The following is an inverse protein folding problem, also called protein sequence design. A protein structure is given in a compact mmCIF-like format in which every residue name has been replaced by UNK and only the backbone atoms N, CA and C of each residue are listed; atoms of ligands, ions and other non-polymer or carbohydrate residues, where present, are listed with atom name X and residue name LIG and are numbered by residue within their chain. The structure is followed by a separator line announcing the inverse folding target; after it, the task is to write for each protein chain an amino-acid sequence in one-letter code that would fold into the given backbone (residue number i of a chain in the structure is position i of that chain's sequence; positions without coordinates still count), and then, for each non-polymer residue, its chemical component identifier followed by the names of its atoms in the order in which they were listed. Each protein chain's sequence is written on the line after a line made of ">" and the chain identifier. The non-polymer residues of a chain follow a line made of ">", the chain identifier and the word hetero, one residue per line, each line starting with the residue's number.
data_IF_448178697884
#
_entry.id   IF_448178697884
#
_cell.length_a   1.000
_cell.length_b   1.000
_cell.length_c   1.000
_cell.angle_alpha   90.00
_cell.angle_beta   90.00
_cell.angle_gamma   90.00
#
_symmetry.space_group_name_H-M   'P 1'
#
loop_
_entity.id
_entity.type
_entity.pdbx_description
1 polymer ?
#
# COMPACT_ATOMS: atom_id res chain seq x y z
N UNK A 1 -2.97 25.17 -44.45
CA UNK A 1 -3.88 25.55 -43.14
C UNK A 1 -3.31 24.53 -42.38
N UNK A 2 -2.90 25.18 -41.31
CA UNK A 2 -2.45 24.02 -40.31
C UNK A 2 -3.57 23.21 -39.37
N UNK A 3 -3.03 22.12 -39.37
CA UNK A 3 -3.81 21.55 -38.15
C UNK A 3 -2.67 20.33 -37.57
N UNK A 4 -2.11 21.20 -36.49
CA UNK A 4 -0.63 19.87 -36.06
C UNK A 4 -1.66 19.17 -34.78
N UNK A 5 -2.27 17.72 -35.10
CA UNK A 5 -2.57 17.24 -34.26
C UNK A 5 -1.65 16.85 -33.53
N UNK A 6 -1.23 17.54 -32.22
CA UNK A 6 -0.12 16.81 -31.17
C UNK A 6 -0.69 16.12 -30.51
N UNK A 7 -0.85 14.90 -30.40
CA UNK A 7 -1.64 14.31 -29.87
C UNK A 7 -0.33 14.21 -28.72
N UNK A 8 -0.84 15.13 -27.40
CA UNK A 8 -0.12 15.33 -26.63
C UNK A 8 -0.87 14.49 -25.19
N UNK A 9 -0.79 12.80 -25.80
CA UNK A 9 -0.52 12.45 -24.98
C UNK A 9 0.89 12.34 -23.96
N UNK A 10 0.72 12.92 -22.65
CA UNK A 10 2.08 12.53 -21.65
C UNK A 10 2.19 10.88 -21.82
N UNK A 11 3.62 10.20 -22.13
CA UNK A 11 4.14 9.14 -22.05
C UNK A 11 3.92 8.44 -20.82
N UNK A 12 3.12 7.50 -20.97
CA UNK A 12 2.46 6.59 -19.49
C UNK A 12 4.00 5.53 -19.43
N UNK A 13 4.65 6.02 -18.31
CA UNK A 13 5.95 5.19 -18.09
C UNK A 13 5.75 4.54 -16.86
N UNK A 14 5.81 3.11 -17.39
CA UNK A 14 5.76 1.72 -16.52
C UNK A 14 7.31 1.60 -16.01
N UNK A 15 7.43 1.74 -14.34
CA UNK A 15 8.61 1.07 -13.76
C UNK A 15 8.08 0.09 -13.18
N UNK A 16 8.89 -0.82 -13.46
CA UNK A 16 9.23 -2.75 -12.32
C UNK A 16 10.77 -2.56 -11.89
N UNK A 17 10.16 -2.83 -10.55
CA UNK A 17 11.31 -2.83 -9.51
C UNK A 17 11.46 -4.19 -8.62
N UNK A 18 12.35 -4.32 -8.11
CA UNK A 18 12.29 -5.69 -7.16
C UNK A 18 13.41 -5.17 -6.05
N UNK A 19 13.17 -5.27 -4.64
CA UNK A 19 13.92 -5.13 -3.42
C UNK A 19 14.38 -6.13 -3.22
N UNK A 20 16.35 -6.32 -3.33
CA UNK A 20 16.53 -7.50 -2.37
C UNK A 20 17.48 -7.22 -1.07
N UNK A 21 17.39 -7.81 -0.38
CA UNK A 21 17.92 -7.67 1.39
C UNK A 21 18.72 -8.50 1.51
N UNK A 22 19.42 -8.19 2.64
CA UNK A 22 20.18 -8.79 3.58
C UNK A 22 18.78 -9.93 4.08
N UNK A 23 19.15 -10.98 4.95
CA UNK A 23 18.05 -11.59 6.08
C UNK A 23 18.13 -10.31 6.98
N UNK A 24 16.68 -10.78 7.24
CA UNK A 24 15.58 -9.91 8.45
C UNK A 24 16.19 -10.51 9.79
N UNK A 25 16.25 -10.24 10.91
CA UNK A 25 16.65 -10.43 12.09
C UNK A 25 15.21 -11.03 12.79
N UNK A 26 14.64 -9.74 12.67
CA UNK A 26 13.48 -9.90 13.00
C UNK A 26 12.25 -8.71 12.17
N UNK A 27 11.41 -8.42 12.78
CA UNK A 27 10.46 -7.68 12.22
C UNK A 27 10.05 -7.20 13.68
N UNK A 28 10.63 -5.58 13.53
CA UNK A 28 10.32 -5.06 14.92
C UNK A 28 9.01 -4.01 14.49
N UNK A 29 7.85 -4.33 14.65
CA UNK A 29 6.57 -3.87 14.10
C UNK A 29 5.87 -3.32 15.46
N UNK A 30 6.50 -2.15 15.92
CA UNK A 30 6.05 -1.06 16.80
C UNK A 30 4.78 -1.08 16.97
N UNK A 31 3.36 -1.69 16.37
CA UNK A 31 2.66 -1.76 16.88
C UNK A 31 2.02 -1.24 18.52
N UNK A 32 1.76 -0.08 18.90
CA UNK A 32 1.39 0.45 20.14
C UNK A 32 0.64 -0.42 21.24
N UNK A 33 -0.29 -1.06 20.27
CA UNK A 33 -1.33 -1.96 21.03
C UNK A 33 -1.13 -3.56 20.89
N UNK A 34 0.27 -4.16 19.60
CA UNK A 34 0.09 -5.49 19.59
C UNK A 34 1.80 -5.81 20.07
N UNK A 35 1.87 -6.12 20.94
CA UNK A 35 3.70 -6.30 21.19
C UNK A 35 4.32 -6.93 20.36
N UNK A 36 5.23 -6.41 19.87
CA UNK A 36 6.44 -6.98 18.61
C UNK A 36 6.47 -8.51 18.79
N UNK A 37 5.71 -9.22 18.03
CA UNK A 37 6.02 -10.43 17.84
C UNK A 37 5.03 -11.14 16.13
N UNK A 38 5.06 -9.96 15.43
CA UNK A 38 4.47 -10.24 13.95
C UNK A 38 6.33 -11.03 13.36
N UNK A 39 6.31 -12.10 13.42
CA UNK A 39 7.38 -12.62 12.42
C UNK A 39 7.50 -12.59 10.81
N UNK A 40 8.31 -11.59 10.77
CA UNK A 40 9.28 -11.28 9.15
C UNK A 40 8.39 -12.54 8.29
N UNK A 41 7.60 -12.78 7.05
CA UNK A 41 6.59 -13.43 6.42
C UNK A 41 7.90 -14.31 6.00
N UNK A 42 8.04 -15.70 6.32
CA UNK A 42 8.66 -16.51 5.49
C UNK A 42 8.36 -17.32 4.33
N UNK A 43 9.05 -17.71 3.50
CA UNK A 43 8.46 -18.07 2.35
C UNK A 43 9.58 -19.29 1.30
N UNK A 44 9.51 -20.50 0.87
CA UNK A 44 10.48 -21.22 1.03
C UNK A 44 10.78 -20.60 -0.84
N UNK A 45 12.26 -20.42 -1.02
CA UNK A 45 12.62 -19.89 -2.37
C UNK A 45 13.85 -20.77 -2.44
N UNK A 46 14.27 -20.99 -3.54
CA UNK A 46 15.54 -21.69 -4.53
C UNK A 46 15.98 -22.91 -3.13
N UNK A 47 14.99 -24.02 -2.75
CA UNK A 47 15.28 -25.00 -1.42
C UNK A 47 15.69 -24.52 -0.33
N UNK A 48 15.43 -23.19 -0.16
CA UNK A 48 15.73 -22.61 0.84
C UNK A 48 14.79 -21.74 1.57
N UNK A 49 14.75 -21.40 3.40
CA UNK A 49 13.93 -20.55 3.63
C UNK A 49 14.40 -19.08 3.61
N UNK A 50 13.26 -17.90 2.86
CA UNK A 50 14.25 -16.80 3.16
C UNK A 50 12.81 -16.20 4.02
N UNK A 51 13.54 -14.96 4.12
CA UNK A 51 12.15 -14.12 4.74
C UNK A 51 11.97 -12.86 3.22
N UNK A 52 10.79 -12.47 3.75
CA UNK A 52 9.55 -11.54 2.64
C UNK A 52 9.34 -10.55 2.88
N UNK A 53 9.00 -8.99 2.46
CA UNK A 53 8.43 -8.07 2.71
C UNK A 53 7.06 -8.14 1.60
N UNK A 54 6.01 -8.22 2.00
CA UNK A 54 5.01 -7.54 1.18
C UNK A 54 4.86 -6.58 0.77
N UNK A 55 4.80 -6.69 -1.00
CA UNK A 55 4.44 -5.81 -1.64
C UNK A 55 3.75 -4.68 -1.14
N UNK A 56 2.49 -4.86 -0.23
CA UNK A 56 2.10 -3.58 0.26
C UNK A 56 2.50 -3.17 1.20
N UNK A 57 3.24 -3.43 1.95
CA UNK A 57 3.82 -3.41 3.08
C UNK A 57 5.30 -1.95 2.28
N UNK A 58 5.87 -2.39 1.24
CA UNK A 58 6.36 -1.24 0.48
C UNK A 58 5.82 -0.47 -0.19
N UNK A 59 4.52 -0.91 -0.85
CA UNK A 59 3.68 0.55 -1.28
C UNK A 59 3.23 1.23 0.14
N UNK A 60 3.54 1.04 0.83
CA UNK A 60 2.51 1.59 2.46
C UNK A 60 3.75 2.48 3.23
N UNK A 61 4.93 2.12 2.69
CA UNK A 61 5.65 2.77 3.47
C UNK A 61 6.57 4.34 2.41
N UNK A 62 6.52 3.46 1.29
CA UNK A 62 6.77 4.32 0.18
C UNK A 62 5.24 5.90 0.00
N UNK A 63 4.50 5.40 0.05
CA UNK A 63 2.95 6.14 0.16
C UNK A 63 3.29 7.38 1.82
N UNK A 64 3.63 6.73 2.85
CA UNK A 64 3.56 7.28 3.74
C UNK A 64 5.12 8.29 3.95
N UNK A 65 6.14 8.06 3.35
CA UNK A 65 6.99 8.94 2.99
C UNK A 65 6.49 9.83 1.97
N UNK A 66 5.74 9.63 0.47
CA UNK A 66 5.06 10.65 0.19
C UNK A 66 4.58 11.86 0.63
N UNK A 67 3.46 11.32 1.89
CA UNK A 67 2.77 12.10 3.15
C UNK A 67 3.35 12.70 3.86
N UNK A 68 5.04 12.57 4.05
CA UNK A 68 5.80 12.95 5.14
C UNK A 68 7.14 14.26 4.33
N UNK A 69 6.73 14.35 2.46
CA UNK A 69 7.33 15.20 2.56
C UNK A 69 6.35 16.43 1.59
N UNK A 70 4.80 16.05 1.85
CA UNK A 70 4.26 17.18 1.71
C UNK A 70 3.62 16.98 0.52
N UNK A 71 3.79 15.63 -0.42
CA UNK A 71 3.31 15.17 -1.01
C UNK A 71 1.95 15.29 -1.14
N UNK A 72 0.77 15.60 -1.96
CA UNK A 72 -0.97 15.24 -1.84
C UNK A 72 -0.99 13.69 -2.28
N UNK A 73 -1.64 13.02 -0.70
CA UNK A 73 -1.75 11.79 -1.24
C UNK A 73 -3.21 11.47 -0.54
N UNK A 74 -3.91 10.97 -1.25
CA UNK A 74 -5.05 10.48 -1.25
C UNK A 74 -5.11 9.19 -0.10
N UNK A 75 -4.62 8.46 0.04
CA UNK A 75 -4.90 7.11 1.51
C UNK A 75 -3.74 8.03 2.58
N UNK A 76 -4.31 8.59 3.75
CA UNK A 76 -3.72 9.52 4.59
C UNK A 76 -3.26 8.83 6.22
N UNK A 77 -2.37 8.40 6.27
CA UNK A 77 -1.94 8.00 7.97
C UNK A 77 -1.92 8.95 8.47
N UNK A 78 -3.06 8.89 9.57
CA UNK A 78 -3.62 10.17 10.90
C UNK A 78 -2.24 9.40 11.68
N UNK A 79 -1.66 10.00 12.56
CA UNK A 79 -0.66 9.81 13.42
C UNK A 79 -1.32 9.99 14.93
N UNK A 80 -2.59 10.54 15.10
CA UNK A 80 -2.71 10.95 16.29
C UNK A 80 -3.66 9.63 16.62
N UNK A 81 -4.97 9.21 15.75
CA UNK A 81 -5.54 7.91 15.53
C UNK A 81 -4.20 6.51 15.52
N UNK A 82 -3.73 6.69 14.66
CA UNK A 82 -3.08 5.54 13.97
C UNK A 82 -3.63 4.65 13.68
N UNK A 83 -4.83 5.18 12.05
CA UNK A 83 -5.66 4.73 11.03
C UNK A 83 -5.31 4.93 9.87
N UNK A 84 -5.48 4.72 8.95
CA UNK A 84 -5.63 5.26 7.72
C UNK A 84 -7.12 5.90 7.09
N UNK A 85 -7.32 7.23 6.74
CA UNK A 85 -8.06 7.84 6.22
C UNK A 85 -7.74 7.86 4.94
N UNK A 86 -9.37 7.93 4.14
CA UNK A 86 -9.28 8.17 2.57
C UNK A 86 -9.85 9.83 2.39
N UNK A 87 -9.26 10.78 1.82
CA UNK A 87 -9.45 12.06 1.54
C UNK A 87 -10.63 12.09 0.88
N UNK A 88 -10.65 11.52 -0.10
CA UNK A 88 -11.81 11.31 -1.53
C UNK A 88 -11.76 9.45 -2.01
N UNK A 89 -13.29 9.42 -2.01
CA UNK A 89 -13.54 8.12 -2.22
C UNK A 89 -13.72 7.95 -4.23
N UNK A 90 -13.82 9.39 -5.10
CA UNK A 90 -13.74 8.94 -6.29
C UNK A 90 -12.52 8.91 -6.91
N UNK A 91 -11.02 9.20 -5.70
CA UNK A 91 -9.72 8.69 -6.23
C UNK A 91 -9.86 9.58 -7.78
N UNK A 92 -8.22 9.79 -7.73
CA UNK A 92 -8.12 11.21 -9.15
C UNK A 92 -6.43 11.52 -9.06
N UNK A 93 -5.97 10.38 -9.98
CA UNK A 93 -4.44 10.22 -10.35
C UNK A 93 -3.79 11.68 -10.29
N UNK A 94 -4.37 12.53 -11.37
CA UNK A 94 -4.32 14.26 -11.20
C UNK A 94 -3.92 15.00 -10.26
N UNK A 95 -4.32 14.46 -9.09
CA UNK A 95 -4.59 15.58 -7.80
C UNK A 95 -4.07 14.32 -6.94
N UNK A 96 -3.50 13.33 -7.05
CA UNK A 96 -3.49 12.34 -5.72
C UNK A 96 -2.12 11.79 -6.42
N UNK A 97 -1.30 11.98 -5.99
CA UNK A 97 -0.11 11.26 -6.40
C UNK A 97 0.14 9.67 -5.97
N UNK A 98 -0.44 8.96 -5.18
CA UNK A 98 -0.60 7.76 -4.61
C UNK A 98 -1.64 6.72 -5.59
N UNK A 99 -2.26 7.63 -6.17
CA UNK A 99 -3.11 7.19 -7.01
C UNK A 99 -3.00 6.75 -8.29
N UNK A 100 -1.82 7.64 -8.94
CA UNK A 100 -1.44 7.70 -9.80
C UNK A 100 -0.24 6.56 -9.95
N UNK A 101 1.07 6.54 -9.10
CA UNK A 101 1.90 5.80 -8.82
C UNK A 101 1.61 4.50 -8.48
N UNK A 102 0.88 3.99 -7.35
CA UNK A 102 0.07 2.58 -6.91
C UNK A 102 -1.29 2.46 -7.79
N UNK A 103 -1.78 3.24 -8.34
CA UNK A 103 -2.90 2.87 -8.53
C UNK A 103 -4.14 2.47 -8.05
N UNK A 104 -5.30 2.53 -8.30
CA UNK A 104 -6.71 2.20 -7.34
C UNK A 104 -7.52 1.27 -8.69
N UNK A 105 -8.64 0.64 -7.43
CA UNK A 105 -9.63 0.03 -7.91
C UNK A 105 -10.66 0.43 -7.18
N UNK A 106 -12.37 0.83 -7.40
CA UNK A 106 -13.18 1.09 -6.82
C UNK A 106 -14.18 -0.15 -6.85
N UNK A 107 -14.41 -0.70 -5.79
CA UNK A 107 -15.83 -1.60 -6.08
C UNK A 107 -17.05 -0.94 -6.43
N UNK A 108 -17.63 -0.75 -7.24
CA UNK A 108 -18.62 -0.89 -8.24
C UNK A 108 -19.87 -1.52 -7.10
N UNK A 109 -20.43 -1.49 -6.41
CA UNK A 109 -21.39 -1.87 -5.60
C UNK A 109 -22.32 -2.53 -6.37
N UNK A 110 -22.15 -3.88 -6.98
CA UNK A 110 -23.43 -4.63 -7.88
C UNK A 110 -24.52 -4.78 -6.61
N UNK A 111 -25.28 -3.66 -6.40
CA UNK A 111 -26.35 -3.89 -5.90
C UNK A 111 -27.33 -4.51 -6.85
N UNK A 112 -26.93 -5.66 -6.51
CA UNK A 112 -28.01 -6.73 -7.89
C UNK A 112 -28.13 -8.26 -7.43
N UNK A 113 -28.39 -8.78 -6.16
CA UNK A 113 -29.37 -10.03 -6.58
C UNK A 113 -29.82 -10.17 -4.86
N UNK A 114 -30.85 -9.17 -4.92
CA UNK A 114 -32.26 -9.63 -4.83
C UNK A 114 -33.27 -8.46 -4.58
N UNK A 115 -34.35 -8.72 -5.61
CA UNK A 115 -35.08 -7.79 -5.99
C UNK A 115 -35.86 -6.59 -5.20
N UNK A 116 -35.88 -5.35 -5.50
CA UNK A 116 -37.27 -4.93 -6.03
C UNK A 116 -36.58 -3.37 -5.89
N UNK A 117 -37.40 -3.17 -7.48
CA UNK A 117 -37.43 -1.96 -7.89
C UNK A 117 -38.31 -0.60 -7.10
N UNK A 118 -37.61 0.20 -6.73
CA UNK A 118 -38.00 1.51 -6.58
C UNK A 118 -36.96 2.77 -6.77
N UNK A 119 -37.46 3.65 -8.47
CA UNK A 119 -36.98 4.47 -8.80
C UNK A 119 -36.60 5.71 -7.58
N UNK A 120 -35.21 6.64 -7.42
CA UNK A 120 -35.18 7.80 -7.15
C UNK A 120 -33.99 8.10 -8.08
N UNK A 121 -34.04 8.98 -9.30
CA UNK A 121 -33.20 10.06 -9.70
C UNK A 121 -32.38 10.56 -9.03
N UNK A 122 -31.30 10.59 -8.93
CA UNK A 122 -30.21 12.19 -9.10
C UNK A 122 -29.20 12.02 -10.29
N UNK A 123 -30.07 12.35 -11.02
CA UNK A 123 -29.04 12.66 -12.57
C UNK A 123 -27.75 14.82 -11.89
N UNK A 124 -27.10 14.38 -11.83
CA UNK A 124 -26.07 15.39 -12.70
C UNK A 124 -24.47 15.37 -11.88
N UNK A 125 -23.16 14.88 -12.57
CA UNK A 125 -22.87 15.82 -13.53
C UNK A 125 -22.18 14.69 -14.27
N UNK A 126 -22.44 14.17 -15.80
CA UNK A 126 -21.13 13.58 -16.39
C UNK A 126 -19.69 14.28 -16.15
N UNK A 127 -19.03 14.15 -15.28
CA UNK A 127 -17.56 13.87 -15.72
C UNK A 127 -17.15 12.70 -16.23
N UNK A 128 -16.51 12.73 -17.06
CA UNK A 128 -16.03 11.50 -17.86
C UNK A 128 -15.29 10.69 -16.40
N UNK A 129 -16.38 9.57 -17.17
CA UNK A 129 -15.65 7.87 -15.95
C UNK A 129 -14.59 8.13 -16.14
N UNK A 130 -13.84 8.31 -14.58
CA UNK A 130 -12.99 7.80 -14.68
C UNK A 130 -12.70 6.39 -14.56
N UNK A 131 -11.94 5.49 -15.32
CA UNK A 131 -12.31 4.43 -14.98
C UNK A 131 -12.26 3.80 -13.94
N UNK A 132 -12.95 2.71 -13.19
CA UNK A 132 -12.84 2.11 -12.45
C UNK A 132 -12.30 1.30 -11.58
N UNK A 133 -11.35 1.80 -12.63
CA UNK A 133 -9.73 0.62 -11.66
C UNK A 133 -8.87 1.47 -12.79
N UNK A 134 -7.39 2.18 -12.19
CA UNK A 134 -6.26 2.59 -13.02
C UNK A 134 -5.29 1.56 -12.35
N UNK A 135 -4.67 0.52 -13.47
CA UNK A 135 -3.07 0.23 -12.75
C UNK A 135 -2.20 1.42 -12.56
N UNK A 136 -1.24 1.72 -11.51
CA UNK A 136 -0.59 2.28 -10.89
C UNK A 136 0.91 2.20 -12.20
N UNK A 137 1.68 3.27 -11.65
CA UNK A 137 2.94 3.32 -12.64
C UNK A 137 4.25 2.47 -12.25
N UNK A 138 3.78 2.12 -10.87
CA UNK A 138 5.00 1.49 -10.13
C UNK A 138 4.31 -0.03 -9.98
N UNK A 139 4.56 -0.87 -10.57
CA UNK A 139 5.09 -2.21 -10.29
C UNK A 139 6.11 -2.97 -9.35
N UNK A 140 5.57 -3.84 -8.66
CA UNK A 140 6.22 -3.94 -7.47
C UNK A 140 6.04 -5.57 -7.28
N UNK A 141 7.11 -6.58 -6.49
CA UNK A 141 7.25 -7.96 -6.23
C UNK A 141 7.46 -7.45 -4.82
N UNK A 142 6.89 -8.78 -4.01
CA UNK A 142 7.66 -9.16 -2.72
C UNK A 142 9.15 -8.68 -2.47
N UNK A 143 9.32 -7.94 -2.07
CA UNK A 143 10.84 -8.15 -1.46
C UNK A 143 11.38 -9.88 -0.71
N UNK A 144 12.37 -9.78 -1.08
CA UNK A 144 13.17 -11.31 -0.51
C UNK A 144 14.78 -11.12 -0.20
N UNK A 145 15.24 -11.66 0.49
CA UNK A 145 16.18 -11.89 1.17
C UNK A 145 17.48 -12.55 0.44
N UNK A 146 18.18 -12.11 0.09
CA UNK A 146 19.21 -12.95 -0.85
C UNK A 146 19.94 -14.24 0.26
N UNK A 147 20.18 -13.65 1.95
CA UNK A 147 20.43 -14.73 2.51
C UNK A 147 19.29 -15.53 2.90
N UNK A 148 19.58 -17.26 3.11
CA UNK A 148 18.55 -17.62 4.04
C UNK A 148 18.48 -17.23 5.00
N UNK A 149 16.99 -17.70 5.77
CA UNK A 149 16.73 -17.65 6.93
C UNK A 149 16.58 -18.98 7.89
N UNK A 150 17.17 -19.50 8.74
CA UNK A 150 16.94 -20.43 9.38
C UNK A 150 15.65 -20.92 10.61
N UNK A 151 15.62 -18.92 11.16
CA UNK A 151 14.59 -18.80 12.06
C UNK A 151 14.48 -18.83 12.75
N UNK A 152 16.42 -18.75 13.60
CA UNK A 152 16.66 -19.33 15.01
C UNK A 152 16.42 -17.97 15.99
N UNK A 153 16.03 -16.53 15.39
CA UNK A 153 15.81 -15.45 16.20
C UNK A 153 15.18 -15.40 16.60
N UNK A 154 13.98 -15.73 17.69
CA UNK A 154 13.11 -14.95 18.47
C UNK A 154 13.89 -13.82 19.44
N UNK A 155 13.53 -12.53 18.90
CA UNK A 155 13.51 -11.26 19.67
C UNK A 155 12.26 -11.57 20.74
N UNK A 156 12.15 -12.15 21.15
CA UNK A 156 10.76 -11.65 22.26
C UNK A 156 11.29 -10.86 23.59
N UNK A 157 11.42 -9.42 23.08
CA UNK A 157 10.83 -7.87 24.17
C UNK A 157 9.30 -8.06 24.68
N UNK A 158 8.80 -8.27 25.90
CA UNK A 158 7.55 -8.27 26.35
C UNK A 158 7.48 -6.61 26.65
N UNK A 159 6.88 -6.05 26.07
CA UNK A 159 6.15 -4.69 26.18
C UNK A 159 5.01 -4.69 27.58
N UNK A 160 5.62 -4.53 28.98
CA UNK A 160 4.94 -4.31 29.84
C UNK A 160 4.65 -2.85 30.44
N UNK A 161 4.22 -2.67 31.53
CA UNK A 161 3.77 -1.55 31.67
C UNK A 161 5.17 -0.79 33.01
N UNK A 162 5.43 -2.16 33.56
CA UNK A 162 6.55 -2.07 34.54
C UNK A 162 8.17 -2.98 33.52
N UNK A 163 9.02 -2.48 34.34
CA UNK A 163 10.11 -2.60 33.63
C UNK A 163 11.03 -3.89 34.16
N UNK A 164 10.68 -5.10 33.70
CA UNK A 164 11.62 -6.31 33.73
C UNK A 164 12.53 -6.45 33.22
N UNK A 165 13.46 -7.22 33.25
CA UNK A 165 14.65 -8.13 32.43
C UNK A 165 14.41 -8.06 30.85
N UNK A 166 12.81 -8.10 30.58
CA UNK A 166 12.37 -8.38 29.17
C UNK A 166 12.03 -7.16 28.50
N UNK A 167 11.93 -5.92 29.00
CA UNK A 167 11.35 -4.85 28.67
C UNK A 167 12.39 -3.79 28.28
N UNK A 168 12.01 -3.03 26.61
CA UNK A 168 13.10 -2.46 25.86
C UNK A 168 13.14 -0.97 26.22
N UNK A 169 11.74 -1.02 27.27
CA UNK A 169 12.55 0.84 27.96
C UNK A 169 12.34 0.58 29.55
#
# INVERSE_FOLDING_TARGET
>A
MNQNNNDDRMPNYYLYGTVLTRYGLASLNHGMRQGNKTILQKGYWNGKIHSFVSSSSIRWALRFYLQKQGYLVNRVWDENEHINRLTSEDFDPEQFYDDDIFGFALLESTETEEGTVTTKTRKKKAKLSSPNQRMGALGMNMAVSLTPYDGTLKLGAKSGREKDSTSLH
#
